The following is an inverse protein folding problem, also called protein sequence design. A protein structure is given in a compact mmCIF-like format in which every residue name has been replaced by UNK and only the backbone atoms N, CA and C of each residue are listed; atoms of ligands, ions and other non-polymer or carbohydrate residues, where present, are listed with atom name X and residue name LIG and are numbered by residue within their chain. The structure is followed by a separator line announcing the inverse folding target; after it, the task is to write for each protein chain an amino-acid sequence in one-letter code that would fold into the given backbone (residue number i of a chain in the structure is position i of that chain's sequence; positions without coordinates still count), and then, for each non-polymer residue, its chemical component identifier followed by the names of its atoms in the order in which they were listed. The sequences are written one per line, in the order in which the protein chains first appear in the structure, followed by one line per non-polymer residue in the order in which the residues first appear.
data_IF_555451710411
#
_entry.id   IF_555451710411
#
_cell.length_a   1.000
_cell.length_b   1.000
_cell.length_c   1.000
_cell.angle_alpha   90.00
_cell.angle_beta   90.00
_cell.angle_gamma   90.00
#
_symmetry.space_group_name_H-M   'P 1'
#
loop_
_entity.id
_entity.type
_entity.pdbx_description
1 polymer ?
#
# COMPACT_ATOMS: atom_id res chain seq x y z
N UNK A 1 25.85 -1.87 38.01
CA UNK A 1 24.44 -2.26 37.82
C UNK A 1 24.54 -2.96 36.05
N UNK A 2 24.87 -4.22 35.80
CA UNK A 2 25.05 -4.17 34.56
C UNK A 2 23.36 -4.46 33.85
N UNK A 3 23.71 -3.92 32.94
CA UNK A 3 21.71 -3.67 31.80
C UNK A 3 21.85 -5.44 31.18
N UNK A 4 21.09 -5.51 31.37
CA UNK A 4 20.59 -6.74 30.72
C UNK A 4 19.98 -6.63 28.96
N UNK A 5 20.13 -6.57 28.19
CA UNK A 5 19.75 -6.32 26.68
C UNK A 5 18.29 -7.02 26.70
N UNK A 6 17.22 -6.78 26.67
CA UNK A 6 15.85 -7.17 25.98
C UNK A 6 16.09 -8.63 25.54
N UNK A 7 14.86 -9.33 25.84
CA UNK A 7 14.85 -10.48 24.98
C UNK A 7 14.58 -11.06 23.07
N UNK A 8 14.21 -9.56 22.48
CA UNK A 8 13.95 -9.09 21.33
C UNK A 8 15.30 -8.77 20.64
N UNK A 9 16.35 -8.09 21.07
CA UNK A 9 17.51 -8.14 20.19
C UNK A 9 18.52 -8.90 20.22
N UNK A 10 17.95 -10.76 20.78
CA UNK A 10 18.69 -11.87 20.27
C UNK A 10 19.18 -11.68 18.88
N UNK A 11 19.96 -11.85 18.08
CA UNK A 11 20.36 -12.11 16.73
C UNK A 11 19.84 -13.24 16.19
N UNK A 12 19.02 -13.10 15.16
CA UNK A 12 18.10 -14.61 14.62
C UNK A 12 19.39 -15.64 14.67
N UNK A 13 18.52 -16.68 15.08
CA UNK A 13 19.03 -18.22 14.85
C UNK A 13 19.71 -18.58 13.57
N UNK A 14 20.87 -18.09 13.37
CA UNK A 14 21.40 -18.90 12.05
C UNK A 14 20.61 -20.02 11.65
N UNK A 15 19.32 -20.57 10.78
CA UNK A 15 19.46 -21.46 9.95
C UNK A 15 20.34 -22.59 9.60
N UNK A 16 20.38 -23.57 10.24
CA UNK A 16 21.10 -24.93 9.26
C UNK A 16 20.95 -24.76 7.87
N UNK A 17 21.71 -24.59 7.18
CA UNK A 17 22.18 -24.88 5.80
C UNK A 17 20.89 -25.52 5.21
N UNK A 18 19.92 -24.96 4.18
CA UNK A 18 18.94 -25.41 3.84
C UNK A 18 19.42 -26.61 2.60
N UNK A 19 19.80 -27.82 3.21
CA UNK A 19 19.86 -29.41 3.13
C UNK A 19 19.63 -28.90 1.08
N UNK A 20 19.93 -28.52 0.28
CA UNK A 20 19.57 -28.75 -1.09
C UNK A 20 18.75 -30.20 -1.74
N UNK A 21 17.50 -30.12 -2.62
CA UNK A 21 16.95 -30.75 -2.81
C UNK A 21 18.08 -32.12 -3.92
N UNK A 22 18.71 -33.06 -3.10
CA UNK A 22 19.23 -34.14 -4.08
C UNK A 22 19.33 -33.82 -5.31
N UNK A 23 20.68 -33.43 -6.01
CA UNK A 23 20.63 -33.42 -8.06
C UNK A 23 20.20 -34.36 -7.99
N UNK A 24 19.51 -34.49 -9.21
CA UNK A 24 19.62 -35.64 -9.80
C UNK A 24 21.27 -35.83 -10.80
N UNK A 25 21.46 -37.01 -10.72
CA UNK A 25 22.56 -37.85 -11.25
C UNK A 25 22.86 -37.50 -12.80
N UNK A 26 23.85 -36.26 -12.58
CA UNK A 26 24.70 -35.92 -13.62
C UNK A 26 24.98 -37.03 -14.86
N UNK A 27 24.12 -36.74 -15.84
CA UNK A 27 24.64 -38.25 -17.12
C UNK A 27 26.17 -37.97 -17.06
N UNK A 28 27.21 -38.72 -16.70
CA UNK A 28 28.57 -38.92 -16.99
C UNK A 28 28.86 -39.01 -18.66
N UNK A 29 28.79 -38.04 -18.94
CA UNK A 29 29.36 -37.87 -20.62
C UNK A 29 30.62 -38.31 -20.96
N UNK A 30 30.71 -40.07 -20.98
CA UNK A 30 32.19 -40.68 -21.69
C UNK A 30 31.92 -40.60 -22.97
N UNK A 31 32.66 -39.54 -23.47
CA UNK A 31 33.48 -39.35 -24.78
C UNK A 31 34.04 -40.59 -25.25
N UNK A 32 33.42 -41.72 -26.06
CA UNK A 32 33.57 -42.33 -26.49
C UNK A 32 33.53 -42.35 -28.17
N UNK A 33 35.14 -42.02 -28.65
CA UNK A 33 34.89 -41.98 -30.05
C UNK A 33 35.17 -43.46 -30.36
N UNK A 34 33.97 -44.02 -31.25
CA UNK A 34 33.48 -45.45 -31.61
C UNK A 34 32.74 -45.14 -32.68
N UNK A 35 33.10 -45.19 -33.90
CA UNK A 35 32.51 -45.96 -35.37
C UNK A 35 30.81 -46.48 -35.21
N UNK A 36 30.13 -46.12 -35.61
CA UNK A 36 29.44 -46.27 -37.10
C UNK A 36 28.34 -47.82 -36.04
N UNK A 37 27.88 -47.51 -35.20
CA UNK A 37 26.92 -48.44 -34.65
C UNK A 37 25.35 -47.63 -34.61
N UNK A 38 24.70 -48.13 -35.16
CA UNK A 38 23.46 -48.12 -35.61
C UNK A 38 22.55 -48.23 -33.89
N UNK A 39 22.68 -46.81 -33.11
CA UNK A 39 22.55 -47.28 -32.09
C UNK A 39 20.94 -47.66 -31.86
N UNK A 40 20.75 -48.87 -31.35
CA UNK A 40 19.31 -49.04 -31.48
C UNK A 40 18.43 -48.65 -29.80
N UNK A 41 17.70 -48.35 -30.29
CA UNK A 41 17.09 -46.75 -29.38
C UNK A 41 16.57 -48.48 -28.53
N UNK A 42 16.87 -48.39 -27.21
CA UNK A 42 16.13 -49.27 -26.08
C UNK A 42 14.60 -48.64 -25.88
N UNK A 43 13.80 -49.79 -25.92
CA UNK A 43 12.19 -49.77 -25.36
C UNK A 43 12.13 -48.47 -23.85
N UNK A 44 13.23 -49.07 -22.75
CA UNK A 44 13.57 -48.22 -21.83
C UNK A 44 13.57 -46.86 -21.54
N UNK A 45 14.65 -46.18 -22.70
CA UNK A 45 15.31 -44.96 -22.71
C UNK A 45 14.01 -44.06 -23.53
N UNK A 46 12.70 -45.07 -24.10
CA UNK A 46 11.40 -43.69 -24.66
C UNK A 46 10.63 -43.80 -23.68
N UNK A 47 10.33 -44.71 -23.07
CA UNK A 47 9.72 -44.72 -21.61
C UNK A 47 10.20 -43.84 -20.46
N UNK A 48 11.24 -43.95 -20.64
CA UNK A 48 12.11 -42.46 -19.54
C UNK A 48 11.45 -41.22 -20.57
N UNK A 49 11.83 -40.92 -21.48
CA UNK A 49 11.68 -39.64 -22.01
C UNK A 49 10.10 -39.38 -22.17
N UNK A 50 9.06 -40.47 -22.40
CA UNK A 50 7.86 -40.34 -22.21
C UNK A 50 7.25 -39.59 -20.74
N UNK A 51 7.96 -40.32 -19.91
CA UNK A 51 7.61 -40.18 -18.12
C UNK A 51 8.15 -38.77 -18.45
N UNK A 52 9.20 -38.31 -18.70
CA UNK A 52 9.26 -37.04 -18.22
C UNK A 52 8.77 -35.82 -19.29
N UNK A 53 7.98 -35.98 -20.20
CA UNK A 53 7.75 -35.41 -21.43
C UNK A 53 6.07 -34.95 -20.60
N UNK A 54 5.69 -36.31 -19.89
CA UNK A 54 4.08 -36.04 -19.22
C UNK A 54 4.31 -35.64 -17.60
N UNK A 55 5.71 -35.67 -17.14
CA UNK A 55 5.75 -34.70 -15.96
C UNK A 55 6.11 -33.26 -16.08
N UNK A 56 6.68 -33.05 -17.87
CA UNK A 56 6.74 -31.34 -17.77
C UNK A 56 5.16 -31.17 -18.21
N UNK A 57 4.61 -31.76 -18.60
CA UNK A 57 3.07 -31.50 -19.20
C UNK A 57 2.22 -30.85 -18.27
N UNK A 58 2.72 -32.15 -17.50
CA UNK A 58 2.02 -31.51 -15.75
C UNK A 58 1.97 -30.45 -15.47
N UNK A 59 3.55 -30.33 -14.90
CA UNK A 59 4.31 -28.89 -14.40
C UNK A 59 3.84 -27.77 -15.02
N UNK A 60 3.68 -27.77 -16.39
CA UNK A 60 3.48 -26.65 -17.56
C UNK A 60 1.70 -26.58 -16.72
N UNK A 61 1.32 -26.99 -16.76
CA UNK A 61 -0.49 -26.77 -16.55
C UNK A 61 -0.79 -26.45 -15.40
N UNK A 62 0.08 -26.20 -14.23
CA UNK A 62 -0.27 -25.58 -13.26
C UNK A 62 0.32 -24.01 -13.25
N UNK A 63 1.36 -23.79 -13.87
CA UNK A 63 2.62 -22.50 -14.63
C UNK A 63 1.18 -21.33 -14.37
N UNK A 64 -0.01 -21.60 -15.54
CA UNK A 64 -0.71 -20.26 -15.48
C UNK A 64 -1.55 -20.24 -14.24
N UNK A 65 -1.84 -20.82 -13.63
CA UNK A 65 -2.36 -20.72 -12.03
C UNK A 65 -1.35 -19.75 -11.23
N UNK A 66 -0.45 -20.34 -11.00
CA UNK A 66 0.76 -19.32 -10.00
C UNK A 66 1.08 -18.87 -10.46
N UNK A 67 1.02 -17.77 -11.97
CA UNK A 67 1.55 -16.46 -12.59
C UNK A 67 -0.17 -16.35 -12.00
N UNK A 68 -1.03 -16.14 -12.20
CA UNK A 68 -2.23 -15.79 -12.07
C UNK A 68 -2.74 -15.42 -10.30
N UNK A 69 -2.26 -16.41 -9.86
CA UNK A 69 -2.25 -16.26 -8.15
C UNK A 69 -0.94 -15.16 -7.74
N UNK A 70 -0.02 -15.26 -8.47
CA UNK A 70 0.99 -14.15 -8.28
C UNK A 70 0.86 -13.06 -8.09
N UNK A 71 0.12 -12.83 -9.69
CA UNK A 71 -0.44 -11.16 -10.35
C UNK A 71 -1.57 -10.55 -9.78
N UNK A 72 -2.43 -11.46 -8.83
CA UNK A 72 -3.35 -11.38 -7.87
C UNK A 72 -2.58 -10.95 -6.54
N UNK A 73 -1.77 -11.50 -6.25
CA UNK A 73 -0.87 -10.72 -4.81
C UNK A 73 -0.57 -9.77 -5.00
N UNK A 74 0.08 -9.59 -6.41
CA UNK A 74 0.57 -8.05 -6.50
C UNK A 74 0.09 -7.13 -6.60
N UNK A 75 -1.42 -7.21 -7.18
CA UNK A 75 -2.80 -6.42 -7.67
C UNK A 75 -3.17 -5.88 -6.17
N UNK A 76 -3.38 -7.14 -5.01
CA UNK A 76 -3.73 -6.78 -4.09
C UNK A 76 -2.64 -5.90 -2.71
N UNK A 77 -1.40 -6.65 -3.05
CA UNK A 77 -0.60 -5.15 -2.29
C UNK A 77 -0.97 -4.12 -3.07
N UNK A 78 -1.14 -3.91 -4.02
CA UNK A 78 -1.12 -2.70 -4.66
C UNK A 78 -2.02 -1.62 -4.18
N UNK A 79 -3.58 -2.36 -3.87
CA UNK A 79 -4.69 -1.93 -3.86
C UNK A 79 -4.39 -1.53 -1.89
N UNK A 80 -3.98 -2.58 -1.35
CA UNK A 80 -4.30 -2.46 -0.25
C UNK A 80 -3.21 -0.75 0.35
N UNK A 81 -2.35 -1.10 -0.49
CA UNK A 81 -0.83 0.32 -0.53
C UNK A 81 -1.59 1.46 -0.52
N UNK A 82 -2.56 1.62 -1.96
CA UNK A 82 -3.71 2.80 -2.16
C UNK A 82 -4.64 2.94 -1.22
N UNK A 83 -5.18 2.01 -0.69
CA UNK A 83 -6.58 2.25 0.06
C UNK A 83 -5.74 2.79 1.47
N UNK A 84 -4.60 2.16 1.73
CA UNK A 84 -3.79 2.77 3.31
C UNK A 84 -3.59 4.23 3.46
N UNK A 85 -2.94 4.62 2.11
CA UNK A 85 -2.69 6.51 1.72
C UNK A 85 -3.48 7.05 1.88
N UNK A 86 -4.56 6.32 1.09
CA UNK A 86 -6.00 7.51 1.05
C UNK A 86 -6.59 7.47 2.10
N UNK A 87 -7.07 6.19 2.69
CA UNK A 87 -7.67 6.68 4.56
C UNK A 87 -6.59 7.72 4.92
N UNK A 88 -4.99 7.56 5.70
CA UNK A 88 -4.38 8.03 5.80
C UNK A 88 -4.46 9.78 5.46
N UNK A 89 -4.58 10.16 4.62
CA UNK A 89 -4.48 11.52 3.55
C UNK A 89 -6.11 12.10 3.84
N UNK A 90 -6.71 11.46 4.00
CA UNK A 90 -8.13 11.83 4.16
C UNK A 90 -8.58 12.00 5.66
N UNK A 91 -7.67 10.85 6.66
CA UNK A 91 -7.80 11.01 8.60
C UNK A 91 -7.41 12.44 8.25
N UNK A 92 -5.74 12.81 7.84
CA UNK A 92 -5.30 13.76 8.19
C UNK A 92 -5.59 15.20 7.92
N UNK A 93 -6.37 15.27 6.89
CA UNK A 93 -7.23 16.61 6.53
C UNK A 93 -8.83 16.79 7.40
N UNK A 94 -8.85 15.55 7.80
CA UNK A 94 -10.50 15.70 8.48
C UNK A 94 -10.11 15.99 10.04
N UNK A 95 -8.64 15.34 10.21
CA UNK A 95 -8.30 15.46 11.97
C UNK A 95 -7.98 17.55 11.83
N UNK A 96 -7.18 17.59 11.09
CA UNK A 96 -7.12 19.06 10.49
C UNK A 96 -7.77 20.12 10.49
N UNK A 97 -8.84 20.13 9.70
CA UNK A 97 -10.00 20.62 9.50
C UNK A 97 -11.12 21.01 10.78
N UNK A 98 -11.08 19.44 11.83
CA UNK A 98 -11.99 19.10 13.28
C UNK A 98 -11.04 20.05 14.07
N UNK A 99 -9.77 20.01 14.22
CA UNK A 99 -8.96 20.22 15.37
C UNK A 99 -8.41 21.77 15.26
N UNK A 100 -9.00 22.88 13.54
CA UNK A 100 -9.16 24.15 13.53
C UNK A 100 -9.93 24.56 14.41
N UNK A 101 -9.24 25.88 15.22
CA UNK A 101 -9.72 26.39 16.60
C UNK A 101 -9.79 27.86 16.53
N UNK A 102 -10.72 28.78 16.26
CA UNK A 102 -10.24 30.15 16.42
C UNK A 102 -11.43 30.41 17.84
N UNK A 103 -10.25 31.55 18.20
CA UNK A 103 -10.73 32.30 19.59
C UNK A 103 -12.10 32.88 19.45
N UNK A 104 -13.23 32.46 19.68
CA UNK A 104 -14.49 32.89 20.16
C UNK A 104 -14.39 34.25 21.06
N UNK A 105 -15.12 35.37 20.10
CA UNK A 105 -14.79 36.51 20.94
C UNK A 105 -16.46 37.25 20.56
N UNK A 106 -17.19 36.69 21.13
CA UNK A 106 -18.38 37.64 20.40
C UNK A 106 -19.71 37.78 21.71
N UNK A 107 -19.24 36.77 22.53
CA UNK A 107 -20.50 36.68 23.74
C UNK A 107 -20.29 36.87 25.64
N UNK A 108 -18.34 36.92 25.39
CA UNK A 108 -17.93 36.70 27.18
C UNK A 108 -17.72 35.44 27.17
N UNK A 109 -17.95 34.49 26.60
CA UNK A 109 -17.44 33.01 26.59
C UNK A 109 -16.34 33.04 25.68
N UNK A 110 -15.49 32.92 26.51
CA UNK A 110 -13.63 32.26 25.61
C UNK A 110 -13.66 31.03 25.15
N UNK A 111 -15.21 30.50 24.44
CA UNK A 111 -15.01 28.96 24.24
C UNK A 111 -14.64 29.26 22.53
N UNK A 112 -13.19 28.13 22.73
CA UNK A 112 -12.69 27.85 21.55
C UNK A 112 -13.41 27.85 20.20
N UNK A 113 -13.85 28.24 18.80
CA UNK A 113 -15.04 28.35 18.20
C UNK A 113 -14.41 26.94 17.28
N UNK A 114 -14.60 25.87 17.46
CA UNK A 114 -14.32 24.55 16.53
C UNK A 114 -15.49 24.29 15.78
N UNK A 115 -15.02 23.25 14.17
CA UNK A 115 -16.58 23.01 13.65
C UNK A 115 -17.55 22.11 14.41
N UNK A 116 -17.34 21.61 14.97
CA UNK A 116 -18.32 21.22 16.08
C UNK A 116 -19.21 21.70 16.81
N UNK A 117 -18.79 22.80 17.03
CA UNK A 117 -19.32 24.02 18.50
C UNK A 117 -20.33 24.98 17.72
N UNK A 118 -20.22 25.08 16.13
CA UNK A 118 -21.09 26.40 15.34
C UNK A 118 -21.94 25.46 15.69
N UNK A 119 -22.86 26.64 16.06
CA UNK A 119 -24.57 26.16 16.49
C UNK A 119 -25.45 27.44 15.16
N UNK A 120 -24.87 28.61 15.31
CA UNK A 120 -25.27 29.32 14.84
C UNK A 120 -24.45 29.87 12.85
N UNK A 121 -25.24 30.03 12.12
CA UNK A 121 -24.44 30.35 10.94
C UNK A 121 -23.66 31.93 11.25
N UNK A 122 -24.35 32.86 12.09
CA UNK A 122 -23.03 33.84 12.38
C UNK A 122 -22.00 33.56 13.04
N UNK A 123 -21.76 31.95 13.48
CA UNK A 123 -20.60 32.01 13.91
C UNK A 123 -19.46 31.17 12.58
N UNK A 124 -20.16 30.69 11.48
CA UNK A 124 -19.63 29.94 10.92
C UNK A 124 -18.24 30.86 9.93
N UNK A 125 -19.17 32.14 9.50
CA UNK A 125 -18.16 33.42 8.90
C UNK A 125 -16.71 33.33 9.40
N UNK A 126 -16.64 33.85 10.71
CA UNK A 126 -15.75 34.05 11.75
C UNK A 126 -14.75 32.56 11.58
N UNK A 127 -15.64 31.67 12.23
CA UNK A 127 -14.42 30.48 11.63
C UNK A 127 -13.95 30.25 10.61
N UNK A 128 -14.72 30.18 9.58
CA UNK A 128 -14.22 30.30 7.82
C UNK A 128 -12.74 31.09 7.05
N UNK A 129 -12.88 32.63 8.46
CA UNK A 129 -12.16 33.61 8.41
C UNK A 129 -10.90 32.85 9.30
N UNK A 130 -11.21 32.78 10.46
CA UNK A 130 -9.61 32.52 11.41
C UNK A 130 -9.28 31.00 11.56
N UNK A 131 -10.46 29.87 10.88
CA UNK A 131 -9.58 28.78 10.82
C UNK A 131 -8.94 28.12 9.52
N UNK A 132 -10.44 28.12 8.11
CA UNK A 132 -9.99 27.76 7.40
C UNK A 132 -9.21 28.40 6.03
N UNK A 133 -9.59 29.76 6.13
CA UNK A 133 -8.30 30.52 5.64
C UNK A 133 -6.82 30.07 6.22
N UNK A 134 -6.27 30.25 7.23
CA UNK A 134 -5.00 30.30 7.39
C UNK A 134 -4.77 29.19 6.96
N UNK A 135 -5.39 28.36 7.23
CA UNK A 135 -4.82 26.81 7.23
C UNK A 135 -4.91 26.35 5.47
N UNK A 136 -5.56 27.21 5.01
CA UNK A 136 -5.09 26.95 3.02
C UNK A 136 -3.81 28.20 2.88
N UNK A 137 -3.66 28.93 3.48
CA UNK A 137 -3.16 30.38 3.25
C UNK A 137 -2.41 30.64 4.17
N UNK A 138 -1.13 29.76 4.69
CA UNK A 138 -0.05 29.37 5.57
C UNK A 138 1.03 30.68 4.94
N UNK A 139 1.49 31.63 5.38
CA UNK A 139 2.38 33.03 4.97
C UNK A 139 3.51 32.26 5.46
N UNK A 140 4.01 32.02 4.06
CA UNK A 140 5.84 31.80 4.07
C UNK A 140 5.81 30.37 3.77
N UNK A 141 4.85 29.51 3.66
CA UNK A 141 5.13 28.50 2.51
C UNK A 141 4.40 28.72 1.48
N UNK A 142 5.33 28.27 -0.01
CA UNK A 142 4.83 28.73 -1.59
C UNK A 142 3.36 28.31 -1.51
N UNK A 143 2.40 29.48 -2.05
CA UNK A 143 1.07 29.93 -2.56
C UNK A 143 0.65 28.44 -2.83
N UNK A 144 -0.39 27.95 -2.08
CA UNK A 144 -0.87 26.56 -1.83
C UNK A 144 -0.28 25.91 -1.35
N UNK A 145 0.53 25.65 -0.15
CA UNK A 145 0.87 24.65 0.73
C UNK A 145 -0.23 24.76 1.90
N UNK A 146 -0.30 23.39 1.67
CA UNK A 146 -1.42 23.55 2.95
C UNK A 146 -0.62 23.11 4.47
N UNK A 147 0.22 22.26 4.01
CA UNK A 147 1.14 21.59 5.47
C UNK A 147 2.36 21.06 4.56
N UNK A 148 3.64 20.74 5.58
CA UNK A 148 4.68 20.59 4.83
C UNK A 148 5.08 19.10 3.34
N UNK A 149 3.84 18.79 3.02
CA UNK A 149 3.76 17.49 2.54
C UNK A 149 2.37 17.72 1.59
N UNK A 150 1.54 18.64 1.69
CA UNK A 150 0.68 18.86 1.19
C UNK A 150 -0.03 20.31 0.38
N UNK A 151 -0.35 19.51 -0.50
CA UNK A 151 0.12 21.19 -1.95
C UNK A 151 -1.92 21.27 -1.97
N UNK A 152 -2.53 22.66 -2.17
CA UNK A 152 -3.87 23.12 -2.05
C UNK A 152 -3.24 22.74 -3.70
N UNK A 153 -4.36 22.14 -4.56
CA UNK A 153 -4.20 22.17 -6.31
C UNK A 153 -5.49 23.05 -6.21
N UNK A 154 -5.41 24.20 -7.21
CA UNK A 154 -6.80 24.67 -7.88
C UNK A 154 -7.19 26.45 -6.90
N UNK A 155 -8.46 25.85 -6.67
CA UNK A 155 -8.82 27.08 -6.23
C UNK A 155 -10.50 26.44 -5.05
N UNK A 156 -10.41 27.09 -4.20
CA UNK A 156 -11.26 26.53 -3.19
C UNK A 156 -12.53 27.13 -3.58
N UNK A 157 -14.49 26.77 -3.27
CA UNK A 157 -15.44 26.67 -3.95
C UNK A 157 -16.16 26.84 -2.95
N UNK A 158 -16.88 27.87 -1.97
CA UNK A 158 -17.80 27.71 -1.97
C UNK A 158 -19.36 27.83 -1.88
N UNK A 159 -20.09 26.64 -1.89
CA UNK A 159 -21.22 27.16 -2.57
C UNK A 159 -22.79 26.72 -1.40
N UNK A 160 -23.63 27.69 -1.44
CA UNK A 160 -25.13 27.57 -0.49
C UNK A 160 -26.41 27.17 -1.53
N UNK A 161 -26.91 26.05 -0.76
CA UNK A 161 -27.94 25.75 -1.42
C UNK A 161 -28.86 26.04 -0.59
N UNK A 162 -29.98 26.95 -1.29
CA UNK A 162 -31.26 27.53 -0.44
C UNK A 162 -32.30 26.86 -0.77
N UNK A 163 -33.28 26.47 0.46
CA UNK A 163 -33.90 25.83 0.00
C UNK A 163 -35.37 26.26 -0.52
N UNK A 164 -36.13 25.51 -0.65
CA UNK A 164 -37.18 26.33 -1.49
C UNK A 164 -38.53 27.30 -0.31
N UNK A 165 -38.97 28.27 -0.71
CA UNK A 165 -39.77 28.86 0.65
C UNK A 165 -41.24 28.03 0.28
N UNK A 166 -41.57 27.33 1.20
CA UNK A 166 -42.71 26.84 1.65
C UNK A 166 -43.18 27.77 2.31
N UNK A 167 -44.12 29.19 1.53
CA UNK A 167 -45.02 30.06 2.25
C UNK A 167 -46.30 29.18 2.47
N UNK A 168 -46.94 28.21 3.33
CA UNK A 168 -48.28 27.80 3.61
C UNK A 168 -49.16 28.71 4.57
#
# INVERSE_FOLDING_TARGET
MAYAPPPWLAPPSVDPPFEAPIAPPTPTSTHSHGLGLKEHITLSKLQEFLAVEKGLKQSCQTLPLTIALWVSFILLIFNHGNAELCFESAQLLREAVEDARVPGSRDGSMADLTLRSIAEVDQLLPWVEGALVPMLSVDGLHHGQVRQRQQLLGWVRMSQTRGPNTTS
#
